data_IF_397401002447
#
_entry.id   IF_397401002447
#
_cell.length_a   1.000
_cell.length_b   1.000
_cell.length_c   1.000
_cell.angle_alpha   90.00
_cell.angle_beta   90.00
_cell.angle_gamma   90.00
#
_symmetry.space_group_name_H-M   'P 1'
#
loop_
_entity.id
_entity.type
_entity.pdbx_description
1 polymer ?
#
# COMPACT_ATOMS: atom_id res chain seq x y z
N UNK A 1 21.85 -5.09 16.06
CA UNK A 1 21.99 -3.91 15.77
C UNK A 1 20.32 -3.35 16.09
N UNK A 2 20.03 -2.27 16.45
CA UNK A 2 18.66 -1.44 16.40
C UNK A 2 18.41 -1.22 14.85
N UNK A 3 17.00 -1.73 14.63
CA UNK A 3 16.41 -1.74 13.18
C UNK A 3 16.19 -0.26 12.86
N UNK A 4 15.89 0.18 11.70
CA UNK A 4 16.17 1.40 11.07
C UNK A 4 14.85 2.11 11.06
N UNK A 5 14.14 1.64 11.50
CA UNK A 5 12.43 2.05 11.82
C UNK A 5 12.17 2.19 13.56
N UNK A 6 13.34 2.02 14.10
CA UNK A 6 12.98 1.88 15.73
C UNK A 6 12.47 3.01 16.49
N UNK A 7 11.12 2.51 17.11
CA UNK A 7 10.34 3.60 17.71
C UNK A 7 9.53 4.56 17.07
N UNK A 8 9.33 3.85 15.59
CA UNK A 8 8.55 5.02 14.73
C UNK A 8 6.92 4.09 14.81
N UNK A 9 6.04 4.85 14.35
CA UNK A 9 4.97 4.36 14.15
C UNK A 9 4.38 3.98 12.53
N UNK A 10 3.74 2.68 11.90
CA UNK A 10 3.03 3.04 10.69
C UNK A 10 1.80 2.57 10.60
N UNK A 11 0.86 3.28 9.57
CA UNK A 11 -0.59 2.55 9.22
C UNK A 11 -0.40 2.25 7.82
N UNK A 12 -0.55 0.67 7.93
CA UNK A 12 -0.63 -0.15 6.83
C UNK A 12 -2.41 -0.37 6.31
N UNK A 13 -2.64 0.28 5.24
CA UNK A 13 -4.37 -0.06 4.74
C UNK A 13 -4.08 -1.33 4.00
N UNK A 14 -5.81 -1.74 4.39
CA UNK A 14 -5.40 -3.15 3.92
C UNK A 14 -4.25 -4.27 4.08
N UNK A 15 -4.08 -4.33 5.15
CA UNK A 15 -2.80 -5.12 5.57
C UNK A 15 -3.19 -6.73 6.11
N UNK A 16 -4.51 -6.97 6.41
CA UNK A 16 -4.86 -8.27 6.29
C UNK A 16 -4.14 -9.47 5.59
N UNK A 17 -3.56 -9.09 4.14
CA UNK A 17 -3.01 -10.40 3.45
C UNK A 17 -2.19 -9.77 2.19
N UNK A 18 -1.50 -10.45 1.43
CA UNK A 18 -0.62 -9.95 0.18
C UNK A 18 0.60 -9.25 0.56
N UNK A 19 1.04 -7.99 -0.48
CA UNK A 19 1.89 -6.73 -0.42
C UNK A 19 1.39 -5.98 1.22
N UNK A 20 0.29 -5.99 1.80
CA UNK A 20 0.40 -5.23 2.69
C UNK A 20 0.36 -5.96 3.80
N UNK A 21 0.55 -7.36 4.20
CA UNK A 21 0.68 -7.98 5.18
C UNK A 21 2.17 -7.91 5.52
N UNK A 22 2.83 -8.28 4.45
CA UNK A 22 4.40 -8.66 3.95
C UNK A 22 4.94 -6.91 4.49
N UNK A 23 4.58 -5.75 3.77
CA UNK A 23 4.78 -4.59 4.54
C UNK A 23 4.83 -4.47 5.60
N UNK A 24 3.86 -4.67 6.21
CA UNK A 24 3.29 -4.61 8.34
C UNK A 24 4.40 -5.54 8.62
N UNK A 25 4.75 -6.62 8.22
CA UNK A 25 5.80 -7.46 8.93
C UNK A 25 7.32 -7.13 8.63
N UNK A 26 7.54 -6.22 7.63
CA UNK A 26 8.58 -5.89 7.02
C UNK A 26 8.88 -4.85 8.19
N UNK A 27 8.35 -3.72 7.77
CA UNK A 27 8.06 -2.59 8.89
C UNK A 27 8.20 -2.73 10.41
N UNK A 28 7.91 -3.65 10.56
CA UNK A 28 7.98 -4.27 12.64
C UNK A 28 9.30 -5.22 12.74
N UNK A 29 9.82 -5.51 11.83
CA UNK A 29 10.62 -6.42 11.66
C UNK A 29 12.13 -5.09 11.78
N UNK A 30 11.90 -4.29 11.37
CA UNK A 30 12.98 -2.83 11.76
C UNK A 30 12.56 -2.29 12.67
N UNK A 31 11.36 -2.77 13.89
CA UNK A 31 11.06 -1.70 14.91
C UNK A 31 10.23 -0.94 14.90
N UNK A 32 9.50 -0.94 13.62
CA UNK A 32 8.34 -0.33 13.59
C UNK A 32 7.20 -0.54 14.36
N UNK A 33 6.10 0.25 15.58
CA UNK A 33 5.30 -0.23 15.48
C UNK A 33 3.66 0.03 14.80
N UNK A 34 3.34 -0.80 14.39
CA UNK A 34 2.41 -1.28 12.94
C UNK A 34 0.94 -1.68 13.05
N UNK A 35 0.38 -0.27 12.96
CA UNK A 35 -1.78 -0.58 12.89
C UNK A 35 -1.78 -1.17 11.62
N UNK A 36 -2.25 -2.34 11.91
CA UNK A 36 -2.82 -3.45 10.59
C UNK A 36 -4.26 -2.95 10.24
N UNK A 37 -4.49 -2.27 8.85
CA UNK A 37 -5.76 -1.77 8.71
C UNK A 37 -6.20 -3.22 8.15
N UNK A 38 -7.17 -3.42 8.65
CA UNK A 38 -8.07 -4.18 7.57
C UNK A 38 -9.77 -3.75 7.51
N UNK A 39 -10.50 -4.06 6.25
CA UNK A 39 -12.15 -3.91 6.10
C UNK A 39 -12.98 -4.76 6.20
N UNK A 40 -12.86 -6.31 5.75
CA UNK A 40 -13.75 -6.98 6.43
C UNK A 40 -12.99 -8.06 6.72
N UNK A 41 -11.16 -8.92 6.62
CA UNK A 41 -10.73 -9.66 7.30
C UNK A 41 -10.14 -9.50 8.41
N UNK A 42 -10.87 -9.35 9.35
CA UNK A 42 -10.19 -9.64 10.73
C UNK A 42 -9.64 -10.75 11.00
N UNK A 43 -9.86 -11.80 10.62
CA UNK A 43 -8.96 -13.16 11.09
C UNK A 43 -7.44 -12.84 10.45
N UNK A 44 -7.64 -12.34 9.03
CA UNK A 44 -6.31 -11.97 8.36
C UNK A 44 -5.49 -11.47 8.98
N UNK A 45 -5.87 -10.26 9.74
CA UNK A 45 -5.37 -9.18 10.42
C UNK A 45 -4.36 -9.32 11.75
N UNK A 46 -5.77 -10.49 12.16
CA UNK A 46 -5.32 -11.03 13.77
C UNK A 46 -3.83 -11.75 13.28
N UNK A 47 -4.05 -13.16 12.26
CA UNK A 47 -2.88 -13.70 11.83
C UNK A 47 -1.96 -12.94 11.57
N UNK A 48 -1.76 -11.85 11.04
CA UNK A 48 -0.44 -10.56 10.53
C UNK A 48 -0.04 -10.27 11.80
N UNK A 49 -1.09 -9.70 13.03
CA UNK A 49 -0.73 -8.93 13.74
C UNK A 49 0.06 -10.17 15.24
N UNK A 50 -0.09 -11.76 15.19
CA UNK A 50 0.22 -12.52 16.24
C UNK A 50 1.36 -13.11 15.54
N UNK A 51 1.82 -12.99 14.15
CA UNK A 51 2.95 -13.13 13.69
C UNK A 51 4.26 -12.15 13.50
N UNK A 52 3.55 -10.84 13.83
CA UNK A 52 4.64 -9.61 14.43
C UNK A 52 5.24 -9.83 15.47
N UNK A 53 4.18 -10.10 16.56
CA UNK A 53 3.82 -9.92 18.46
C UNK A 53 4.88 -11.31 18.21
N UNK A 54 4.70 -12.58 17.75
CA UNK A 54 5.93 -13.59 17.73
C UNK A 54 7.56 -13.57 17.20
N UNK A 55 7.11 -12.61 16.45
CA UNK A 55 8.91 -12.23 16.10
C UNK A 55 9.68 -10.80 16.62
N UNK A 56 8.60 -10.75 18.15
CA UNK A 56 9.22 -9.71 18.77
C UNK A 56 8.72 -8.27 18.48
N UNK A 57 7.98 -7.93 17.64
CA UNK A 57 7.22 -6.67 17.07
C UNK A 57 5.88 -6.03 17.69
N UNK A 58 5.67 -5.41 17.41
CA UNK A 58 4.44 -4.63 18.27
C UNK A 58 3.41 -4.27 16.96
N UNK A 59 1.96 -4.93 17.14
CA UNK A 59 1.06 -4.26 16.24
C UNK A 59 -0.30 -4.51 16.66
N UNK A 60 -1.35 -4.02 15.89
CA UNK A 60 -2.41 -3.80 17.01
C UNK A 60 -3.17 -3.68 15.35
N UNK A 61 -4.44 -4.93 15.64
CA UNK A 61 -5.17 -4.65 14.32
C UNK A 61 -6.35 -3.61 14.63
N UNK A 62 -6.61 -2.81 13.47
CA UNK A 62 -7.71 -1.51 13.15
C UNK A 62 -8.39 -2.13 11.83
N UNK A 63 -10.16 -1.92 12.50
CA UNK A 63 -10.71 -1.80 11.54
C UNK A 63 -10.91 -0.63 10.91
N UNK A 64 -11.41 -0.88 9.19
CA UNK A 64 -11.46 0.40 8.54
C UNK A 64 -11.69 0.53 7.00
N UNK A 65 -13.30 0.75 6.75
CA UNK A 65 -13.22 0.72 5.30
C UNK A 65 -12.08 2.17 5.02
N UNK A 66 -11.31 2.31 3.74
CA UNK A 66 -10.57 3.31 3.89
C UNK A 66 -11.24 4.13 2.55
N UNK A 67 -12.17 3.32 1.85
CA UNK A 67 -13.37 4.48 1.36
C UNK A 67 -14.65 5.41 2.12
N UNK A 68 -14.18 5.37 3.11
CA UNK A 68 -15.36 6.05 4.18
C UNK A 68 -14.47 7.05 4.87
N UNK A 69 -15.14 8.05 5.14
CA UNK A 69 -14.30 9.13 5.78
C UNK A 69 -14.52 9.12 7.34
N UNK A 70 -15.60 8.38 7.38
CA UNK A 70 -15.92 8.22 8.99
C UNK A 70 -15.03 7.12 9.79
N UNK A 71 -14.98 5.78 8.91
CA UNK A 71 -13.99 4.59 9.12
C UNK A 71 -12.61 5.18 9.24
N UNK A 72 -11.75 5.95 7.75
CA UNK A 72 -10.49 6.47 8.01
C UNK A 72 -10.33 7.18 9.41
N UNK A 73 -10.99 8.09 9.75
CA UNK A 73 -11.31 8.91 11.14
C UNK A 73 -11.20 8.03 12.46
N UNK A 74 -11.99 7.27 12.35
CA UNK A 74 -11.81 6.26 13.37
C UNK A 74 -10.60 5.47 13.30
N UNK A 75 -10.07 4.79 12.25
CA UNK A 75 -8.73 3.88 12.38
C UNK A 75 -7.74 4.92 12.82
N UNK A 76 -7.61 6.13 12.49
CA UNK A 76 -6.63 6.88 13.06
C UNK A 76 -6.63 7.44 14.31
N UNK A 77 -7.83 7.44 15.18
CA UNK A 77 -7.86 7.62 16.21
C UNK A 77 -7.64 6.52 17.41
N UNK A 78 -8.12 5.19 16.75
CA UNK A 78 -7.44 3.92 17.60
C UNK A 78 -5.92 3.75 17.43
N UNK A 79 -5.20 4.37 16.36
CA UNK A 79 -3.89 4.45 15.92
C UNK A 79 -3.36 5.51 16.96
N UNK A 80 -3.72 6.34 17.38
CA UNK A 80 -3.38 7.32 18.39
C UNK A 80 -3.59 6.80 19.72
N UNK A 81 -4.74 6.49 19.98
CA UNK A 81 -4.22 5.34 21.33
C UNK A 81 -4.03 4.13 21.81
N UNK A 82 -3.30 3.15 20.32
CA UNK A 82 -2.34 2.36 20.68
C UNK A 82 -0.77 3.24 20.79
N UNK A 83 -0.61 4.28 20.18
CA UNK A 83 0.69 4.49 19.99
C UNK A 83 1.07 6.00 20.10
N UNK A 84 0.05 6.92 20.08
CA UNK A 84 0.10 8.30 20.68
C UNK A 84 0.98 9.00 19.19
N UNK A 85 0.92 8.56 18.41
CA UNK A 85 2.28 9.25 17.30
C UNK A 85 1.99 8.51 16.12
N UNK A 86 2.00 9.37 14.79
CA UNK A 86 2.10 8.64 13.25
C UNK A 86 3.84 8.62 12.91
N UNK A 87 4.29 8.00 12.03
CA UNK A 87 5.72 8.28 10.96
C UNK A 87 5.56 8.15 9.79
N UNK A 88 4.93 6.90 9.41
CA UNK A 88 4.63 6.12 8.23
C UNK A 88 3.40 5.81 7.92
N UNK A 89 2.82 6.12 7.04
CA UNK A 89 1.46 6.35 6.29
C UNK A 89 1.49 4.52 5.08
N UNK A 90 1.54 3.82 4.70
CA UNK A 90 1.08 2.75 3.70
C UNK A 90 -0.23 2.59 3.20
N UNK A 91 -0.39 3.85 1.97
CA UNK A 91 -1.58 3.35 1.25
C UNK A 91 -1.73 2.10 0.31
N UNK A 92 -2.36 0.99 0.75
CA UNK A 92 -1.93 -0.16 0.48
C UNK A 92 -3.43 -0.52 -0.21
N UNK A 93 -4.65 -0.47 0.27
CA UNK A 93 -5.55 -0.87 0.37
C UNK A 93 -6.00 -0.19 -1.29
N UNK A 94 -6.74 -1.70 -1.57
CA UNK A 94 -7.01 -1.79 -2.89
C UNK A 94 -7.90 -2.78 -3.94
N UNK A 95 -8.62 -2.25 -4.23
CA UNK A 95 -9.58 -3.34 -5.33
C UNK A 95 -9.48 -3.19 -6.53
N UNK A 96 -9.87 -4.12 -7.15
CA UNK A 96 -9.76 -3.81 -8.99
C UNK A 96 -10.84 -5.11 -9.56
N UNK A 97 -11.56 -4.49 -10.58
CA UNK A 97 -12.14 -5.62 -11.42
C UNK A 97 -11.51 -5.94 -12.98
N UNK A 98 -11.50 -7.00 -13.37
CA UNK A 98 -10.82 -6.15 -15.15
C UNK A 98 -12.19 -7.50 -15.86
N UNK A 99 -13.09 -6.11 -16.96
CA UNK A 99 -14.26 -5.96 -17.60
C UNK A 99 -13.66 -5.57 -18.95
N UNK A 100 -14.46 -6.59 -20.06
CA UNK A 100 -14.24 -5.48 -21.02
C UNK A 100 -15.60 -4.18 -21.36
N UNK A 101 -14.66 -3.09 -22.21
CA UNK A 101 -14.99 -1.77 -21.83
C UNK A 101 -16.69 -1.74 -21.51
N UNK A 102 -17.43 -2.67 -22.67
CA UNK A 102 -19.14 -2.69 -22.62
C UNK A 102 -19.42 -3.09 -21.41
N UNK A 103 -19.09 -3.65 -20.75
CA UNK A 103 -19.31 -4.21 -19.58
C UNK A 103 -18.48 -3.57 -18.17
N UNK A 104 -18.55 -2.46 -17.81
CA UNK A 104 -17.86 -1.44 -17.22
C UNK A 104 -19.27 -0.79 -16.66
N UNK A 105 -19.63 -0.72 -15.14
CA UNK A 105 -20.48 -0.51 -14.78
C UNK A 105 -20.55 1.04 -13.58
N UNK A 106 -21.20 1.56 -13.50
CA UNK A 106 -20.92 2.83 -12.92
C UNK A 106 -20.56 2.78 -11.23
N UNK A 107 -21.20 1.59 -10.69
CA UNK A 107 -21.07 0.63 -9.89
C UNK A 107 -19.31 0.40 -8.98
N UNK A 108 -19.22 -0.19 -9.78
CA UNK A 108 -17.83 -1.17 -10.24
C UNK A 108 -16.72 0.27 -10.06
N UNK A 109 -17.07 0.85 -11.00
CA UNK A 109 -16.03 2.40 -11.13
C UNK A 109 -16.41 3.24 -10.05
N UNK A 110 -17.09 3.53 -8.82
CA UNK A 110 -17.32 4.12 -7.93
C UNK A 110 -16.31 3.00 -7.27
N UNK A 111 -16.62 2.15 -6.73
CA UNK A 111 -16.09 0.90 -5.78
C UNK A 111 -14.29 0.84 -5.81
N UNK A 112 -14.04 1.47 -7.09
CA UNK A 112 -12.48 1.37 -7.36
C UNK A 112 -11.84 2.83 -7.03
N UNK A 113 -12.64 4.01 -7.37
CA UNK A 113 -12.17 5.33 -7.56
C UNK A 113 -11.92 5.29 -5.63
N UNK A 114 -13.24 5.08 -5.32
CA UNK A 114 -13.11 5.48 -3.85
C UNK A 114 -12.44 4.72 -3.01
N UNK A 115 -12.11 3.33 -3.14
CA UNK A 115 -11.04 2.74 -2.50
C UNK A 115 -9.72 3.00 -3.42
N UNK A 116 -9.40 3.40 -4.06
CA UNK A 116 -7.97 3.05 -5.01
C UNK A 116 -7.56 4.89 -4.50
N UNK A 117 -8.69 5.98 -4.85
CA UNK A 117 -8.32 6.80 -4.74
C UNK A 117 -8.44 8.02 -3.76
N UNK A 118 -9.70 8.49 -3.41
CA UNK A 118 -10.39 8.64 -2.33
C UNK A 118 -9.61 8.32 -1.29
N UNK A 119 -9.63 6.77 -1.08
CA UNK A 119 -9.12 6.17 0.70
C UNK A 119 -7.73 6.32 0.66
N UNK A 120 -6.67 6.48 -0.05
CA UNK A 120 -5.28 7.41 -0.09
C UNK A 120 -5.26 8.97 0.36
N UNK A 121 -6.53 9.73 -0.37
CA UNK A 121 -6.82 11.14 -0.02
C UNK A 121 -7.01 11.00 1.63
N UNK A 122 -8.24 10.62 1.61
CA UNK A 122 -8.74 10.74 3.33
C UNK A 122 -7.50 10.37 4.08
N UNK A 123 -6.96 9.13 3.97
CA UNK A 123 -5.77 8.35 4.67
C UNK A 123 -4.87 9.52 4.94
N UNK A 124 -4.46 9.82 4.20
CA UNK A 124 -3.10 11.16 3.81
C UNK A 124 -3.75 12.45 4.43
N UNK A 125 -4.83 12.66 4.73
CA UNK A 125 -5.10 14.12 5.01
C UNK A 125 -5.43 13.58 6.60
N UNK A 126 -5.29 12.52 6.85
CA UNK A 126 -5.52 12.40 8.43
C UNK A 126 -4.30 11.87 9.30
N UNK A 127 -3.31 11.57 8.62
CA UNK A 127 -1.83 11.37 8.32
C UNK A 127 -1.06 13.05 8.97
N UNK A 128 -1.30 13.36 7.88
CA UNK A 128 -0.99 15.19 7.88
C UNK A 128 -1.07 15.50 9.18
N UNK A 129 -2.37 15.31 9.55
CA UNK A 129 -2.67 16.16 10.92
C UNK A 129 -1.38 15.71 12.57
N UNK A 130 -1.01 14.44 12.53
CA UNK A 130 -0.06 13.66 12.72
C UNK A 130 0.88 13.18 13.08
N UNK A 131 1.45 14.02 11.49
CA UNK A 131 2.79 14.14 11.52
C UNK A 131 3.32 14.73 12.33
N UNK A 132 4.70 14.61 13.33
CA UNK A 132 5.07 16.05 14.31
C UNK A 132 6.28 16.92 13.07
N UNK A 133 7.29 17.31 13.94
CA UNK A 133 7.71 18.32 13.29
C UNK A 133 8.69 18.00 12.71
N UNK A 134 9.28 16.49 13.20
CA UNK A 134 10.43 15.55 12.14
C UNK A 134 9.91 15.27 10.65
N UNK A 135 8.51 15.59 10.44
CA UNK A 135 7.90 15.10 8.84
C UNK A 135 7.33 13.83 9.09
N UNK A 136 7.14 12.97 7.89
CA UNK A 136 7.02 11.94 7.69
C UNK A 136 6.94 10.97 6.64
N UNK A 137 6.52 9.94 6.24
CA UNK A 137 6.50 9.10 4.94
C UNK A 137 5.50 8.54 4.89
N UNK A 138 4.89 8.83 3.49
CA UNK A 138 3.58 8.14 2.67
C UNK A 138 4.42 7.85 2.01
N UNK A 139 3.67 6.24 1.84
CA UNK A 139 4.36 5.42 0.31
C UNK A 139 2.43 4.66 -0.09
N UNK A 140 2.37 5.27 -1.36
CA UNK A 140 1.28 4.84 -2.32
C UNK A 140 1.49 3.73 -2.93
N UNK A 141 0.84 2.65 -2.69
CA UNK A 141 0.93 1.55 -3.49
C UNK A 141 0.22 1.50 -4.80
N UNK A 142 1.13 1.71 -5.80
CA UNK A 142 0.01 1.84 -7.48
C UNK A 142 0.34 0.57 -8.06
N UNK A 143 0.51 0.51 -9.74
CA UNK A 143 1.06 -0.79 -10.41
C UNK A 143 1.61 -0.12 -11.53
N UNK A 144 2.31 -1.11 -12.27
CA UNK A 144 2.76 -0.78 -13.56
C UNK A 144 1.50 -0.71 -14.59
N UNK A 145 0.04 -1.15 -14.14
CA UNK A 145 -0.67 -0.54 -15.17
C UNK A 145 -1.10 0.73 -15.52
N UNK A 146 -0.26 1.24 -14.31
CA UNK A 146 -0.54 2.79 -14.62
C UNK A 146 0.26 3.61 -16.15
N UNK A 147 1.19 2.99 -16.25
CA UNK A 147 1.83 3.17 -17.41
C UNK A 147 1.58 1.93 -18.95
N UNK A 148 1.36 1.24 -18.20
CA UNK A 148 1.04 0.04 -19.72
C UNK A 148 -0.56 -0.29 -19.65
N UNK A 149 -0.60 -0.20 -21.00
CA UNK A 149 -1.75 -0.71 -21.14
C UNK A 149 -2.53 -2.18 -21.31
N UNK A 150 -3.06 -2.50 -20.79
CA UNK A 150 -4.12 -3.81 -20.30
C UNK A 150 -5.28 -3.87 -20.94
N UNK A 151 -5.99 -4.96 -21.89
CA UNK A 151 -6.84 -4.95 -22.10
C UNK A 151 -7.67 -5.53 -20.72
N UNK A 152 -8.99 -4.83 -20.73
CA UNK A 152 -9.88 -4.77 -19.40
C UNK A 152 -9.51 -4.01 -18.29
N UNK A 153 -8.67 -3.58 -18.51
CA UNK A 153 -8.03 -2.80 -17.08
C UNK A 153 -8.30 -1.62 -17.14
N UNK A 154 -9.88 -0.60 -17.57
CA UNK A 154 -9.59 0.47 -17.92
C UNK A 154 -9.77 1.52 -16.83
N UNK A 155 -10.84 0.80 -16.10
CA UNK A 155 -11.14 1.84 -15.06
C UNK A 155 -9.76 1.27 -13.84
N UNK A 156 -9.65 0.32 -13.48
CA UNK A 156 -8.50 -0.39 -12.57
C UNK A 156 -7.17 0.86 -13.11
N UNK A 157 -6.42 1.06 -14.16
CA UNK A 157 -5.44 1.45 -14.85
C UNK A 157 -5.58 3.12 -14.37
N UNK A 158 -6.92 3.55 -15.02
CA UNK A 158 -7.19 4.95 -14.51
C UNK A 158 -6.97 5.25 -12.71
N UNK A 159 -7.41 4.10 -11.55
CA UNK A 159 -7.17 4.98 -10.65
C UNK A 159 -5.99 4.83 -10.28
N UNK A 160 -4.68 3.60 -10.98
CA UNK A 160 -3.61 3.89 -11.02
C UNK A 160 -2.86 5.10 -10.59
N UNK A 161 -3.20 5.52 -12.57
CA UNK A 161 -2.75 6.56 -13.11
C UNK A 161 -3.39 8.23 -12.12
N UNK A 162 -3.87 8.31 -11.24
CA UNK A 162 -4.61 9.07 -10.55
C UNK A 162 -3.79 8.98 -9.31
N UNK A 163 -3.53 8.01 -8.85
CA UNK A 163 -2.98 7.75 -7.51
C UNK A 163 -1.17 8.50 -7.51
N UNK A 164 -0.93 7.81 -8.98
CA UNK A 164 0.24 8.52 -9.06
C UNK A 164 0.46 10.60 -9.41
N UNK A 165 -0.63 10.84 -10.16
CA UNK A 165 -0.90 12.52 -10.09
C UNK A 165 -0.76 12.63 -8.62
N UNK A 166 -1.84 12.08 -7.77
CA UNK A 166 -1.97 12.46 -6.08
C UNK A 166 -0.50 12.74 -5.71
N UNK A 167 0.31 10.90 -6.11
CA UNK A 167 1.23 11.14 -4.59
C UNK A 167 2.30 12.62 -5.48
N UNK A 168 2.58 12.46 -6.55
CA UNK A 168 3.37 14.16 -7.33
C UNK A 168 3.30 14.47 -6.31
N UNK A 169 1.65 15.73 -6.68
CA UNK A 169 1.23 16.55 -5.90
C UNK A 169 1.52 16.93 -4.10
N UNK A 170 1.11 15.94 -3.79
CA UNK A 170 1.36 15.71 -2.45
C UNK A 170 2.75 15.65 -1.80
N UNK A 171 3.85 15.26 -3.02
CA UNK A 171 4.75 15.47 -2.59
C UNK A 171 5.57 16.80 -2.58
N UNK A 172 5.13 17.95 -3.45
CA UNK A 172 4.77 19.08 -3.29
C UNK A 172 4.32 19.81 -2.16
N UNK A 173 3.11 19.73 -2.40
CA UNK A 173 2.27 20.51 -1.14
C UNK A 173 3.01 19.92 0.31
N UNK A 174 3.52 19.06 0.76
CA UNK A 174 3.71 18.73 1.89
C UNK A 174 5.25 18.66 2.34
N UNK A 175 6.34 19.09 1.59
CA UNK A 175 7.60 19.45 1.53
C UNK A 175 7.77 20.15 2.55
N UNK A 176 7.45 20.83 2.32
CA UNK A 176 7.72 22.39 3.62
C UNK A 176 7.28 21.80 5.17
N UNK A 177 6.78 20.72 5.40
CA UNK A 177 6.44 19.99 6.39
C UNK A 177 7.59 18.89 6.48
N UNK A 178 8.44 18.87 6.06
CA UNK A 178 9.39 17.02 6.12
C UNK A 178 9.03 16.03 5.46
N UNK A 179 7.42 15.81 4.87
CA UNK A 179 6.86 14.90 4.72
C UNK A 179 7.20 14.34 2.98
N UNK A 180 7.51 13.16 3.59
CA UNK A 180 7.81 12.28 1.90
C UNK A 180 7.01 11.64 1.33
N UNK A 181 6.32 11.54 0.32
CA UNK A 181 5.44 11.42 -0.67
C UNK A 181 6.21 10.12 -1.40
N UNK A 182 5.74 9.10 -1.83
CA UNK A 182 6.83 8.27 -3.30
C UNK A 182 5.30 6.36 -3.07
N UNK A 183 5.11 6.67 -4.58
CA UNK A 183 4.72 5.31 -4.83
C UNK A 183 5.51 4.26 -5.11
N UNK A 184 5.07 3.36 -4.98
CA UNK A 184 5.61 1.92 -5.44
C UNK A 184 4.83 1.23 -6.41
N UNK A 185 5.39 0.83 -7.61
CA UNK A 185 4.40 0.29 -8.62
C UNK A 185 4.78 -1.04 -8.60
N UNK A 186 3.95 -1.92 -8.18
CA UNK A 186 4.51 -3.67 -8.42
C UNK A 186 4.10 -3.95 -9.79
N UNK A 187 4.84 -5.15 -10.50
CA UNK A 187 4.71 -5.59 -11.52
C UNK A 187 3.43 -7.00 -11.18
N UNK A 188 3.43 -7.72 -11.86
CA UNK A 188 2.92 -9.07 -11.20
C UNK A 188 3.18 -9.50 -9.91
N UNK A 189 2.56 -9.30 -9.13
CA UNK A 189 2.89 -10.35 -7.62
C UNK A 189 2.47 -11.33 -7.44
N UNK A 190 2.84 -12.30 -6.78
CA UNK A 190 2.30 -14.10 -6.02
C UNK A 190 1.37 -13.27 -4.80
N UNK A 191 -0.02 -13.70 -4.39
CA UNK A 191 -0.51 -13.27 -3.55
C UNK A 191 -1.67 -13.95 -3.38
N UNK A 192 -2.32 -14.15 -2.09
CA UNK A 192 -3.74 -14.71 -2.11
C UNK A 192 -4.55 -14.39 -2.96
N UNK A 193 -4.52 -13.21 -3.10
CA UNK A 193 -5.54 -12.05 -4.24
C UNK A 193 -5.48 -12.92 -5.36
N UNK A 194 -4.38 -13.13 -6.06
CA UNK A 194 -4.10 -13.31 -7.69
C UNK A 194 -4.37 -14.87 -7.57
N UNK A 195 -3.82 -15.66 -6.39
CA UNK A 195 -4.52 -17.35 -6.79
C UNK A 195 -6.34 -17.06 -6.12
N UNK A 196 -6.90 -16.63 -5.41
CA UNK A 196 -8.15 -16.52 -5.44
C UNK A 196 -9.01 -15.89 -7.04
N UNK A 197 -8.10 -15.60 -7.72
CA UNK A 197 -8.66 -14.70 -8.98
C UNK A 197 -8.18 -15.71 -10.32
N UNK A 198 -7.60 -16.58 -9.83
CA UNK A 198 -7.25 -17.91 -10.91
C UNK A 198 -5.98 -17.32 -11.46
N UNK A 199 -5.50 -16.48 -11.12
CA UNK A 199 -4.09 -16.01 -12.22
C UNK A 199 -3.02 -16.58 -12.04
N UNK A 200 -2.85 -17.17 -10.96
CA UNK A 200 -1.66 -18.15 -10.84
C UNK A 200 -2.33 -19.81 -11.37
N UNK A 201 -1.35 -20.25 -11.71
CA UNK A 201 -1.31 -21.66 -12.96
C UNK A 201 -1.90 -21.07 -14.07
N UNK A 202 -2.28 -20.12 -14.09
CA UNK A 202 -3.08 -19.54 -16.01
C UNK A 202 -1.76 -19.36 -17.04
N UNK A 203 -2.80 -19.77 -18.28
CA UNK A 203 -1.63 -19.06 -19.10
C UNK A 203 -1.63 -16.92 -19.33
N UNK A 204 -2.12 -16.77 -18.40
CA UNK A 204 -2.25 -15.01 -18.22
C UNK A 204 -0.75 -15.03 -16.92
N UNK A 205 -0.70 -15.88 -16.07
CA UNK A 205 0.86 -16.07 -15.26
C UNK A 205 1.91 -16.07 -15.86
N UNK A 206 1.83 -17.30 -17.07
CA UNK A 206 3.04 -17.30 -18.21
C UNK A 206 3.24 -16.44 -19.23
N UNK A 207 2.15 -15.66 -19.41
CA UNK A 207 2.79 -14.11 -20.31
C UNK A 207 3.17 -13.27 -19.71
N UNK A 208 2.59 -13.18 -18.05
CA UNK A 208 3.35 -12.01 -17.26
C UNK A 208 5.02 -12.59 -16.90
N UNK A 209 5.30 -13.54 -16.79
CA UNK A 209 6.38 -14.13 -16.20
C UNK A 209 6.94 -14.20 -17.83
N UNK A 210 6.72 -14.20 -18.97
CA UNK A 210 7.50 -13.69 -20.38
C UNK A 210 7.51 -12.99 -20.37
N UNK A 211 6.67 -11.47 -19.93
CA UNK A 211 7.37 -10.42 -20.24
C UNK A 211 8.16 -10.39 -19.26
N UNK A 212 8.40 -10.55 -18.09
CA UNK A 212 9.16 -10.01 -16.93
C UNK A 212 10.71 -10.75 -17.42
N UNK A 213 11.75 -9.27 -17.60
CA UNK A 213 12.91 -9.91 -17.80
C UNK A 213 13.59 -10.80 -16.59
N UNK A 214 13.05 -10.75 -15.14
CA UNK A 214 13.57 -11.55 -14.19
C UNK A 214 12.81 -12.72 -14.13
N UNK A 215 12.43 -13.03 -14.97
CA UNK A 215 11.53 -15.17 -15.34
C UNK A 215 10.51 -14.96 -14.42
N UNK A 216 10.34 -13.99 -13.21
CA UNK A 216 9.09 -14.86 -12.65
C UNK A 216 7.76 -14.07 -11.74
N UNK A 217 6.79 -14.18 -11.20
CA UNK A 217 6.33 -13.68 -10.48
C UNK A 217 7.40 -12.43 -9.06
N UNK A 218 6.33 -11.66 -9.19
CA UNK A 218 7.07 -10.81 -8.05
C UNK A 218 6.48 -11.83 -6.59
N UNK A 219 7.03 -11.48 -5.27
CA UNK A 219 6.62 -12.15 -4.50
C UNK A 219 6.46 -10.76 -3.18
N UNK A 220 5.56 -10.53 -2.26
CA UNK A 220 4.71 -10.18 -1.32
C UNK A 220 6.10 -8.86 -0.99
N UNK A 221 7.32 -10.05 -0.11
CA UNK A 221 8.67 -9.47 0.29
C UNK A 221 9.33 -8.54 -0.54
N UNK A 222 9.07 -8.49 -2.06
CA UNK A 222 9.83 -8.06 -3.29
C UNK A 222 9.60 -6.57 -3.06
N UNK A 223 8.22 -6.45 -2.83
CA UNK A 223 7.82 -5.30 -2.60
C UNK A 223 7.82 -4.51 -0.92
N UNK A 224 7.55 -5.36 -0.11
CA UNK A 224 8.23 -4.57 1.09
C UNK A 224 9.22 -4.46 1.87
N UNK A 225 10.45 -5.03 0.85
CA UNK A 225 11.84 -4.11 1.17
C UNK A 225 12.06 -2.90 0.73
N UNK A 226 11.28 -2.73 -0.47
CA UNK A 226 10.77 -0.82 -0.98
C UNK A 226 10.67 -0.43 -0.06
N UNK A 227 9.40 -0.82 0.48
CA UNK A 227 8.71 -0.25 1.34
C UNK A 227 8.98 0.32 2.30
N UNK A 228 9.90 -0.25 3.22
CA UNK A 228 10.73 -0.29 4.66
C UNK A 228 12.10 0.83 3.86
N UNK A 229 12.79 0.58 2.99
CA UNK A 229 13.89 1.38 2.92
C UNK A 229 12.99 3.36 2.74
N UNK A 230 12.12 3.31 1.65
CA UNK A 230 11.19 4.12 1.73
C UNK A 230 10.36 5.17 3.20
N UNK A 231 10.36 3.95 3.94
CA UNK A 231 9.45 4.35 5.16
C UNK A 231 10.90 5.07 5.76
N UNK A 232 12.66 4.51 5.67
CA UNK A 232 13.47 4.79 6.55
C UNK A 232 14.28 6.18 6.13
N UNK A 233 14.62 6.64 7.21
CA UNK A 233 15.67 7.97 6.67
C UNK A 233 16.81 7.90 5.74
N UNK A 234 17.27 6.64 5.16
CA UNK A 234 17.53 6.49 4.26
C UNK A 234 17.32 6.84 2.67
N UNK A 235 15.94 7.26 2.91
CA UNK A 235 15.40 7.32 1.40
C UNK A 235 15.09 8.99 1.36
N UNK A 236 15.96 10.11 2.66
CA UNK A 236 15.64 10.94 3.02
C UNK A 236 15.42 12.13 2.04
N UNK A 237 16.07 11.82 1.19
CA UNK A 237 16.19 12.63 -0.37
C UNK A 237 15.48 11.89 -1.36
N UNK A 238 14.47 11.25 -1.55
CA UNK A 238 13.41 10.62 -2.64
C UNK A 238 11.58 11.44 -1.86
N UNK A 239 11.67 11.86 -3.06
CA UNK A 239 10.12 12.96 -2.89
C UNK A 239 9.45 12.89 -4.10
N UNK A 240 8.02 12.44 -4.29
CA UNK A 240 7.61 12.66 -5.97
C UNK A 240 7.79 11.63 -6.28
N UNK A 241 8.72 10.12 -6.29
CA UNK A 241 8.66 9.40 -7.32
C UNK A 241 8.29 8.39 -6.98
N UNK A 242 7.80 7.62 -7.98
CA UNK A 242 7.33 6.66 -8.88
C UNK A 242 8.23 5.64 -9.16
N UNK A 243 8.76 4.30 -8.27
CA UNK A 243 9.46 3.72 -8.44
C UNK A 243 8.86 1.76 -8.77
N UNK A 244 9.02 1.41 -9.83
CA UNK A 244 8.48 0.63 -10.58
C UNK A 244 9.92 -1.05 -9.74
N UNK A 245 8.37 -1.96 -8.99
CA UNK A 245 9.27 -3.20 -8.29
C UNK A 245 8.49 -4.09 -9.23
N UNK A 246 9.06 -4.24 -10.35
CA UNK A 246 7.87 -5.22 -11.33
C UNK A 246 9.44 -6.20 -12.32
N UNK A 247 9.98 -6.86 -11.55
CA UNK A 247 11.25 -7.57 -12.38
C UNK A 247 11.94 -6.62 -13.76
N UNK A 248 11.67 -5.69 -13.80
CA UNK A 248 12.26 -5.14 -15.05
C UNK A 248 11.22 -4.78 -16.31
N UNK A 249 9.60 -5.33 -15.96
CA UNK A 249 8.66 -5.57 -16.68
C UNK A 249 8.62 -3.78 -17.07
N UNK A 250 8.23 -3.77 -18.06
CA UNK A 250 7.87 -2.38 -18.64
C UNK A 250 7.04 -2.07 -19.70
#
# INVERSE_FOLDING_TARGET
>A
MSGSLQGKVAIVTGASKGIGAAIARGLAAEGASVVVNYATSKAGADTVVAEIEKAGGQAVAVQGDVSKAADVKQMFAEADEAYGRLDILVNNAGVYQFAPLEDVTEAEYRRQFDTNVLGPILATQEAVKRFGDKGGSVINIGSVASEHAMPNATVYAATKNALDAIGRNHAVELAARKIRVNTIAPGGVETEGTHAAGVIGSDFEKQMVAGTPLGRMGQPDDIARVAVFLASDAAGWITGERIAVAGGFR
#
